data_IF_373665317366
#
_entry.id   IF_373665317366
#
_cell.length_a   1.000
_cell.length_b   1.000
_cell.length_c   1.000
_cell.angle_alpha   90.00
_cell.angle_beta   90.00
_cell.angle_gamma   90.00
#
_symmetry.space_group_name_H-M   'P 1'
#
loop_
_entity.id
_entity.type
_entity.pdbx_description
1 polymer ?
#
# COMPACT_ATOMS: atom_id res chain seq x y z
N UNK A 1 -11.56 -24.94 -28.18
CA UNK A 1 -11.08 -24.04 -27.64
C UNK A 1 -9.62 -23.07 -27.43
N UNK A 2 -8.77 -22.35 -28.48
CA UNK A 2 -7.32 -22.39 -27.57
C UNK A 2 -7.51 -21.41 -26.77
N UNK A 3 -6.31 -22.27 -25.46
CA UNK A 3 -6.00 -22.06 -24.02
C UNK A 3 -5.43 -20.55 -24.23
N UNK A 4 -5.94 -19.63 -24.01
CA UNK A 4 -5.62 -18.22 -23.72
C UNK A 4 -4.14 -18.07 -22.53
N UNK A 5 -3.25 -18.36 -23.27
CA UNK A 5 -1.81 -17.97 -22.20
C UNK A 5 -1.51 -17.01 -21.75
N UNK A 6 -2.44 -16.50 -20.70
CA UNK A 6 -1.95 -15.31 -20.09
C UNK A 6 -0.83 -14.81 -19.95
N UNK A 7 0.31 -13.86 -20.16
CA UNK A 7 1.28 -13.50 -19.55
C UNK A 7 1.57 -13.46 -18.41
N UNK A 8 3.07 -14.00 -18.06
CA UNK A 8 3.28 -14.18 -16.11
C UNK A 8 2.89 -13.18 -15.55
N UNK A 9 3.71 -11.88 -15.35
CA UNK A 9 2.92 -10.74 -14.42
C UNK A 9 1.67 -10.63 -14.91
N UNK A 10 0.48 -10.85 -15.67
CA UNK A 10 -0.54 -10.43 -15.56
C UNK A 10 -1.49 -11.87 -14.56
N UNK A 11 -0.32 -12.92 -14.61
CA UNK A 11 -0.73 -14.03 -13.97
C UNK A 11 -0.77 -13.84 -12.53
N UNK A 12 0.97 -13.39 -12.31
CA UNK A 12 1.21 -12.74 -10.75
C UNK A 12 0.28 -11.88 -10.12
N UNK A 13 -0.13 -10.74 -10.83
CA UNK A 13 -0.86 -9.52 -10.35
C UNK A 13 -2.10 -10.24 -10.37
N UNK A 14 -2.82 -11.31 -10.83
CA UNK A 14 -4.52 -12.00 -10.16
C UNK A 14 -4.28 -12.45 -9.40
N UNK A 15 -2.87 -13.01 -9.04
CA UNK A 15 -2.67 -13.91 -7.74
C UNK A 15 -2.32 -13.12 -6.61
N UNK A 16 -1.83 -11.56 -6.80
CA UNK A 16 -1.91 -10.99 -5.54
C UNK A 16 -3.39 -10.37 -4.94
N UNK A 17 -3.98 -10.63 -6.37
CA UNK A 17 -5.27 -9.95 -5.73
C UNK A 17 -6.07 -10.33 -5.18
N UNK A 18 -6.03 -11.76 -5.64
CA UNK A 18 -6.99 -13.06 -5.33
C UNK A 18 -6.41 -13.52 -3.63
N UNK A 19 -5.08 -13.30 -3.43
CA UNK A 19 -4.24 -13.05 -2.15
C UNK A 19 -5.08 -11.93 -1.13
N UNK A 20 -4.81 -10.91 -1.45
CA UNK A 20 -5.42 -9.74 -0.77
C UNK A 20 -6.91 -10.05 -0.61
N UNK A 21 -8.12 -10.65 -1.09
CA UNK A 21 -8.99 -10.69 -0.92
C UNK A 21 -9.31 -11.66 0.31
N UNK A 22 -8.56 -13.13 -0.08
CA UNK A 22 -8.47 -14.07 1.08
C UNK A 22 -8.36 -13.55 2.22
N UNK A 23 -7.26 -12.53 2.68
CA UNK A 23 -6.50 -12.11 4.08
C UNK A 23 -7.64 -11.12 4.27
N UNK A 24 -7.72 -10.34 3.25
CA UNK A 24 -9.65 -9.87 4.14
C UNK A 24 -10.33 -9.80 4.33
N UNK A 25 -10.52 -11.50 4.11
CA UNK A 25 -12.11 -12.38 4.10
C UNK A 25 -11.41 -12.76 5.35
N UNK A 26 -10.66 -13.50 5.64
CA UNK A 26 -10.57 -14.44 6.66
C UNK A 26 -9.68 -14.35 7.81
N UNK A 27 -8.97 -13.23 7.43
CA UNK A 27 -7.30 -13.40 8.01
C UNK A 27 -6.26 -13.47 7.82
N UNK A 28 -4.82 -12.90 7.86
CA UNK A 28 -3.79 -13.80 7.31
C UNK A 28 -3.45 -14.46 7.88
N UNK A 29 -3.73 -14.66 9.52
CA UNK A 29 -3.13 -15.85 9.86
C UNK A 29 -3.95 -16.65 9.73
N UNK A 30 -5.57 -17.11 9.24
CA UNK A 30 -6.29 -17.81 9.44
C UNK A 30 -6.32 -18.84 8.01
N UNK A 31 -5.06 -17.70 6.74
CA UNK A 31 -5.23 -18.83 5.44
C UNK A 31 -3.39 -19.33 4.73
N UNK A 32 -3.56 -20.12 4.83
CA UNK A 32 -2.29 -20.89 4.07
C UNK A 32 -2.26 -20.89 3.18
N UNK A 33 -1.04 -21.53 2.67
CA UNK A 33 -0.55 -21.29 1.14
C UNK A 33 -1.09 -21.89 0.40
N UNK A 34 -1.76 -23.60 0.83
CA UNK A 34 -1.83 -24.37 0.01
C UNK A 34 -3.86 -23.73 -0.25
N UNK A 35 -4.51 -22.50 0.78
CA UNK A 35 -5.97 -22.06 0.33
C UNK A 35 -5.15 -21.37 -0.98
N UNK A 36 -3.95 -20.39 -0.57
CA UNK A 36 -3.70 -19.14 -1.71
C UNK A 36 -3.62 -20.01 -3.21
N UNK A 37 -2.82 -21.15 -3.32
CA UNK A 37 -2.58 -22.27 -4.33
C UNK A 37 -3.69 -22.81 -5.08
N UNK A 38 -5.14 -23.25 -3.82
CA UNK A 38 -6.12 -23.59 -4.41
C UNK A 38 -7.04 -22.67 -5.22
N UNK A 39 -7.09 -21.87 -4.35
CA UNK A 39 -7.90 -20.13 -4.70
C UNK A 39 -7.75 -19.69 -6.29
N UNK A 40 -5.88 -19.23 -6.20
CA UNK A 40 -5.76 -19.05 -7.62
C UNK A 40 -6.14 -19.70 -8.57
N UNK A 41 -5.89 -21.33 -8.51
CA UNK A 41 -5.92 -22.25 -9.29
C UNK A 41 -4.50 -22.34 -10.49
N UNK A 42 -3.68 -22.35 -9.78
CA UNK A 42 -2.23 -22.93 -10.18
C UNK A 42 -1.57 -23.72 -9.76
N UNK A 43 -1.21 -24.39 -10.61
CA UNK A 43 -0.03 -25.58 -9.79
C UNK A 43 0.63 -24.91 -8.74
N UNK A 44 1.60 -25.82 -7.82
CA UNK A 44 2.19 -25.89 -6.51
C UNK A 44 3.56 -24.95 -6.70
N UNK A 45 4.01 -25.68 -8.31
CA UNK A 45 5.36 -25.36 -8.65
C UNK A 45 5.49 -23.69 -9.27
N UNK A 46 4.18 -23.53 -10.00
CA UNK A 46 4.08 -21.92 -10.42
C UNK A 46 4.02 -20.95 -9.38
N UNK A 47 3.40 -21.44 -8.68
CA UNK A 47 3.04 -20.50 -7.54
C UNK A 47 4.42 -20.20 -6.38
N UNK A 48 5.36 -21.29 -5.98
CA UNK A 48 6.35 -20.94 -5.83
C UNK A 48 7.71 -20.17 -6.57
N UNK A 49 7.40 -20.69 -7.62
CA UNK A 49 8.14 -19.92 -8.84
C UNK A 49 7.73 -18.33 -8.46
N UNK A 50 6.96 -17.73 -8.12
CA UNK A 50 6.48 -16.51 -8.15
C UNK A 50 6.55 -16.12 -6.65
N UNK A 51 6.28 -16.50 -5.66
CA UNK A 51 6.04 -16.79 -4.27
C UNK A 51 6.96 -17.84 -3.16
N UNK A 52 8.07 -17.57 -2.68
CA UNK A 52 8.77 -18.78 -2.37
C UNK A 52 8.49 -18.96 -0.79
N UNK A 53 8.04 -17.88 -0.45
CA UNK A 53 6.62 -18.11 1.04
C UNK A 53 5.66 -17.10 1.05
N UNK A 54 4.46 -17.45 2.05
CA UNK A 54 3.65 -16.62 2.16
C UNK A 54 3.95 -15.00 3.03
N UNK A 55 5.18 -14.78 3.54
CA UNK A 55 5.73 -13.16 3.65
C UNK A 55 6.33 -13.32 2.67
N UNK A 56 6.57 -13.63 1.39
CA UNK A 56 7.18 -13.20 0.20
C UNK A 56 6.17 -12.46 -0.93
N UNK A 57 4.84 -13.59 -0.57
CA UNK A 57 3.83 -12.77 -0.84
C UNK A 57 3.43 -11.49 -0.57
N UNK A 58 3.24 -11.49 1.10
CA UNK A 58 2.39 -10.87 1.64
C UNK A 58 3.49 -9.25 1.55
N UNK A 59 5.13 -9.28 1.66
CA UNK A 59 5.80 -8.24 1.36
C UNK A 59 5.50 -7.32 0.16
N UNK A 60 5.67 -8.49 -1.22
CA UNK A 60 4.91 -7.57 -2.62
C UNK A 60 3.92 -7.47 -2.19
N UNK A 61 2.53 -7.61 -1.87
CA UNK A 61 1.32 -6.98 -1.72
C UNK A 61 1.47 -5.43 -1.14
N UNK A 62 2.29 -5.74 0.07
CA UNK A 62 2.43 -4.20 1.01
C UNK A 62 2.95 -3.08 0.30
N UNK A 63 4.12 -3.90 -0.60
CA UNK A 63 4.94 -2.87 -1.06
C UNK A 63 4.02 -2.16 -2.52
N UNK A 64 3.16 -3.04 -3.05
CA UNK A 64 2.04 -2.45 -4.54
C UNK A 64 1.40 -1.61 -3.60
N UNK A 65 0.74 -2.30 -2.45
CA UNK A 65 -0.50 -0.93 -1.92
C UNK A 65 0.27 0.31 -1.13
N UNK A 66 1.25 0.05 -0.55
CA UNK A 66 1.42 1.27 -0.14
C UNK A 66 2.64 2.22 -1.41
N UNK A 67 2.47 1.28 -2.35
CA UNK A 67 3.33 2.55 -3.67
C UNK A 67 2.08 2.90 -4.70
N UNK A 68 1.06 2.32 -4.68
CA UNK A 68 -0.39 2.85 -5.33
C UNK A 68 -1.20 3.82 -4.63
N UNK A 69 -0.52 4.03 -3.34
CA UNK A 69 -1.69 4.54 -2.49
C UNK A 69 -0.35 6.43 -2.17
N UNK A 70 0.67 6.04 -2.19
CA UNK A 70 1.77 7.03 -2.12
C UNK A 70 1.67 7.74 -3.84
N UNK A 71 1.94 7.18 -5.00
CA UNK A 71 2.07 7.53 -5.97
C UNK A 71 0.65 8.62 -6.36
N UNK A 72 -0.82 8.84 -5.78
CA UNK A 72 -1.68 9.88 -5.67
C UNK A 72 -1.29 11.21 -5.11
N UNK A 73 -0.90 10.59 -3.62
CA UNK A 73 -0.31 11.81 -2.83
C UNK A 73 0.66 12.53 -3.32
N UNK A 74 2.26 11.98 -4.19
CA UNK A 74 3.36 12.28 -4.66
C UNK A 74 2.64 13.28 -6.08
N UNK A 75 2.07 13.00 -6.69
CA UNK A 75 1.34 13.57 -7.98
C UNK A 75 0.25 15.07 -7.29
N UNK A 76 -0.18 14.63 -6.57
CA UNK A 76 -1.10 15.84 -5.59
C UNK A 76 -0.23 16.66 -5.28
N UNK A 77 1.11 16.49 -4.31
CA UNK A 77 1.72 17.58 -4.47
C UNK A 77 2.70 17.82 -5.79
N UNK A 78 3.25 16.98 -6.16
CA UNK A 78 3.92 17.86 -7.32
C UNK A 78 3.01 18.77 -8.35
N UNK A 79 1.73 18.97 -8.46
CA UNK A 79 0.67 19.66 -8.95
C UNK A 79 0.16 20.77 -8.39
N UNK A 80 0.54 20.93 -7.31
CA UNK A 80 -0.22 21.48 -6.29
C UNK A 80 0.65 22.99 -6.49
N UNK A 81 0.32 23.53 -7.00
CA UNK A 81 0.65 25.45 -7.29
C UNK A 81 1.00 26.24 -5.95
N UNK A 82 1.00 25.75 -4.69
CA UNK A 82 1.11 26.59 -3.57
C UNK A 82 2.73 26.50 -3.12
N UNK A 83 2.81 27.06 -1.61
CA UNK A 83 3.93 27.06 -0.85
C UNK A 83 4.01 25.90 -0.35
N UNK A 84 4.62 26.02 0.61
CA UNK A 84 4.98 24.43 1.41
C UNK A 84 3.73 24.46 2.64
N UNK A 85 2.92 24.88 2.64
CA UNK A 85 1.95 24.74 3.49
C UNK A 85 0.54 24.65 3.01
N UNK A 86 0.39 24.82 1.50
CA UNK A 86 -0.38 24.02 0.51
C UNK A 86 -0.07 22.97 -0.33
N UNK A 87 1.31 22.94 -0.22
CA UNK A 87 1.26 21.36 0.02
C UNK A 87 1.47 20.69 0.90
N UNK A 88 1.49 20.35 1.80
CA UNK A 88 1.45 20.22 3.42
C UNK A 88 -0.39 19.57 2.88
N UNK A 89 -0.84 20.64 2.92
CA UNK A 89 -2.61 20.38 2.47
C UNK A 89 -2.68 19.54 1.41
N UNK A 90 -2.23 19.77 0.63
CA UNK A 90 -2.62 18.58 -0.52
C UNK A 90 -1.83 16.99 -0.47
N UNK A 91 -1.49 17.05 0.38
CA UNK A 91 -0.64 15.36 0.94
C UNK A 91 -1.80 15.21 1.97
N UNK A 92 -2.77 15.92 3.31
CA UNK A 92 -3.56 15.67 3.88
C UNK A 92 -4.43 15.35 3.21
N UNK A 93 -4.91 15.87 2.12
CA UNK A 93 -6.29 16.27 1.01
C UNK A 93 -5.93 14.70 0.64
N UNK A 94 -5.39 14.18 -0.08
CA UNK A 94 -5.11 13.13 -0.95
C UNK A 94 -4.66 11.80 0.39
N UNK A 95 -4.39 12.05 0.69
CA UNK A 95 -4.09 10.74 1.65
C UNK A 95 -5.39 11.03 2.24
N UNK A 96 -6.33 11.85 2.72
CA UNK A 96 -7.85 11.56 3.28
C UNK A 96 -8.95 11.28 1.84
N UNK A 97 -8.39 11.55 0.87
CA UNK A 97 -9.33 11.15 -0.43
C UNK A 97 -9.18 9.49 -0.78
N UNK A 98 -8.22 9.37 -0.84
CA UNK A 98 -7.41 7.88 -1.08
C UNK A 98 -8.32 6.73 0.29
N UNK A 99 -8.23 7.70 1.34
CA UNK A 99 -9.25 7.00 2.94
C UNK A 99 -10.82 6.81 2.19
N UNK A 100 -11.17 8.18 1.58
CA UNK A 100 -12.86 8.61 1.50
C UNK A 100 -13.10 7.45 0.28
N UNK A 101 -11.91 7.72 -0.86
CA UNK A 101 -13.09 7.22 -2.11
C UNK A 101 -12.98 5.12 -1.68
N UNK A 102 -12.69 4.59 -0.73
CA UNK A 102 -12.99 3.93 -0.29
C UNK A 102 -14.23 4.16 0.81
N UNK A 103 -15.21 5.01 0.13
CA UNK A 103 -16.95 4.92 1.37
C UNK A 103 -17.58 4.06 0.89
N UNK A 104 -17.89 3.42 -0.22
CA UNK A 104 -18.06 2.52 -0.49
C UNK A 104 -18.25 1.19 1.40
N UNK A 105 -19.59 -0.05 1.01
CA UNK A 105 -19.60 -0.65 2.52
C UNK A 105 -18.80 -1.99 1.95
N UNK A 106 -18.03 -2.61 0.96
CA UNK A 106 -16.90 -3.14 0.80
C UNK A 106 -16.03 -2.85 1.13
N UNK A 107 -15.36 -1.36 0.94
CA UNK A 107 -14.27 -0.72 1.15
C UNK A 107 -14.20 -0.47 2.56
N UNK A 108 -15.01 -0.36 3.11
CA UNK A 108 -14.98 0.07 4.60
C UNK A 108 -14.88 -1.38 5.08
N UNK A 109 -15.37 -2.23 4.73
CA UNK A 109 -15.67 -3.24 5.67
C UNK A 109 -13.99 -3.94 5.16
N UNK A 110 -13.00 -3.93 4.24
CA UNK A 110 -11.64 -3.62 3.77
C UNK A 110 -10.95 -3.23 4.98
N UNK A 111 -11.04 -2.09 5.29
CA UNK A 111 -10.37 -1.34 5.86
C UNK A 111 -10.40 -2.03 7.23
N UNK A 112 -11.60 -2.25 7.55
CA UNK A 112 -12.23 -2.54 9.01
C UNK A 112 -11.45 -3.92 9.11
N UNK A 113 -11.30 -4.79 8.08
CA UNK A 113 -10.50 -6.41 7.95
C UNK A 113 -9.13 -5.95 8.59
N UNK A 114 -8.52 -5.28 7.74
CA UNK A 114 -7.33 -5.18 7.73
C UNK A 114 -6.93 -4.22 9.00
N UNK A 115 -8.02 -4.10 9.84
CA UNK A 115 -7.56 -3.18 11.24
C UNK A 115 -7.57 -4.76 12.51
N UNK A 116 -8.39 -5.49 12.02
CA UNK A 116 -7.91 -7.10 12.61
C UNK A 116 -6.74 -7.60 13.40
N UNK A 117 -6.77 -8.15 14.44
CA UNK A 117 -5.88 -9.50 14.86
C UNK A 117 -4.93 -9.66 13.81
N UNK A 118 -5.49 -10.50 13.42
CA UNK A 118 -5.09 -11.83 12.07
C UNK A 118 -4.60 -10.82 11.06
N UNK A 119 -4.56 -10.08 10.95
CA UNK A 119 -3.89 -9.29 9.78
C UNK A 119 -3.24 -8.21 10.24
N UNK A 120 -2.62 -8.05 11.95
CA UNK A 120 -1.59 -7.36 12.21
C UNK A 120 -0.19 -7.09 11.37
N UNK A 121 0.50 -8.88 10.99
CA UNK A 121 1.01 -9.04 10.27
C UNK A 121 1.37 -8.12 9.17
N UNK A 122 0.27 -8.15 8.07
CA UNK A 122 -0.17 -7.88 6.69
C UNK A 122 0.02 -5.78 6.98
N UNK A 123 -1.16 -5.57 8.26
CA UNK A 123 -1.04 -4.37 7.96
C UNK A 123 0.14 -3.28 8.57
N UNK A 124 1.36 -4.09 9.36
CA UNK A 124 2.59 -3.73 9.34
C UNK A 124 3.48 -3.38 8.67
N UNK A 125 3.24 -4.55 7.98
CA UNK A 125 4.50 -4.29 6.33
C UNK A 125 4.16 -3.17 5.75
N UNK A 126 2.51 -3.02 4.98
CA UNK A 126 2.20 -1.81 4.85
C UNK A 126 2.22 -0.43 5.16
N UNK A 127 2.37 -0.01 6.81
CA UNK A 127 2.90 0.18 7.63
C UNK A 127 4.48 1.16 7.05
N UNK A 128 5.18 0.15 7.37
CA UNK A 128 6.44 -0.01 7.07
C UNK A 128 6.75 0.30 5.97
N UNK A 129 6.51 -0.11 4.75
CA UNK A 129 6.56 0.57 3.08
C UNK A 129 6.33 2.18 3.24
N UNK A 130 4.95 2.23 3.16
CA UNK A 130 4.47 3.66 3.55
C UNK A 130 5.43 4.80 4.33
N UNK A 131 6.02 4.47 5.37
CA UNK A 131 7.11 5.25 6.11
C UNK A 131 8.35 5.45 5.17
N UNK A 132 8.86 4.41 4.54
CA UNK A 132 10.46 4.85 3.96
C UNK A 132 9.77 5.41 2.17
N UNK A 133 8.48 5.23 2.48
CA UNK A 133 8.19 6.62 0.69
C UNK A 133 7.59 7.51 1.37
N UNK A 134 7.23 7.76 2.57
CA UNK A 134 6.60 9.61 2.78
C UNK A 134 7.44 10.22 3.66
N UNK A 135 8.56 9.80 4.83
CA UNK A 135 9.64 10.00 5.27
C UNK A 135 10.60 11.31 4.49
N UNK A 136 11.01 10.70 3.69
CA UNK A 136 12.13 11.29 2.47
C UNK A 136 11.12 12.90 2.07
N UNK A 137 10.03 12.45 1.12
CA UNK A 137 8.99 13.77 0.26
C UNK A 137 8.85 14.54 1.70
N UNK A 138 8.15 14.06 3.15
CA UNK A 138 7.49 15.15 4.03
C UNK A 138 9.00 15.81 4.15
N UNK A 139 10.27 15.03 4.82
CA UNK A 139 11.02 15.62 5.22
C UNK A 139 11.56 17.01 4.44
N UNK A 140 11.42 17.07 2.74
CA UNK A 140 11.89 17.98 2.06
C UNK A 140 10.81 18.90 2.08
N UNK A 141 9.86 18.68 2.16
CA UNK A 141 8.71 19.47 1.93
C UNK A 141 8.51 20.33 3.66
N UNK A 142 8.65 20.04 4.62
CA UNK A 142 8.71 20.60 6.07
C UNK A 142 10.18 21.62 5.50
N UNK A 143 11.38 20.64 5.24
CA UNK A 143 12.80 21.41 5.42
C UNK A 143 12.54 23.12 4.02
N UNK A 144 12.17 22.80 3.45
CA UNK A 144 12.08 23.70 2.24
C UNK A 144 10.85 25.00 2.44
N UNK A 145 10.13 24.43 3.23
CA UNK A 145 9.08 25.26 4.20
C UNK A 145 10.11 26.07 5.36
N UNK A 146 10.51 25.51 5.70
CA UNK A 146 11.35 26.20 6.93
C UNK A 146 12.43 27.14 6.48
N UNK A 147 13.27 26.73 4.97
CA UNK A 147 13.74 27.55 3.95
C UNK A 147 13.11 28.59 3.80
N UNK A 148 12.03 28.73 3.18
CA UNK A 148 10.82 29.73 2.66
C UNK A 148 10.65 30.66 3.86
N UNK A 149 10.64 29.90 4.72
CA UNK A 149 10.08 30.96 5.99
C UNK A 149 8.56 31.03 6.20
N UNK A 150 7.78 29.82 5.63
CA UNK A 150 6.87 28.94 6.14
C UNK A 150 6.62 28.17 7.30
N UNK A 151 7.12 27.79 7.55
CA UNK A 151 7.52 26.93 8.93
C UNK A 151 8.77 27.14 9.74
N UNK A 152 8.02 27.18 11.03
CA UNK A 152 9.49 27.39 12.02
C UNK A 152 9.41 26.18 12.70
N UNK A 153 10.74 25.35 12.99
CA UNK A 153 11.24 24.48 13.58
C UNK A 153 12.95 23.94 13.39
N UNK A 154 13.58 23.84 14.43
CA UNK A 154 14.61 23.51 14.53
C UNK A 154 15.43 21.83 13.72
N UNK A 155 14.08 21.29 13.80
CA UNK A 155 14.33 19.72 13.38
C UNK A 155 13.22 19.44 12.25
N UNK A 156 13.34 19.49 11.23
CA UNK A 156 12.72 19.11 10.42
C UNK A 156 12.51 17.28 10.01
N UNK A 157 13.50 16.85 10.40
CA UNK A 157 13.75 15.34 10.36
C UNK A 157 12.40 14.84 11.87
N UNK A 158 12.95 14.99 13.00
CA UNK A 158 11.94 14.67 13.71
C UNK A 158 10.43 15.27 14.07
N UNK A 159 10.14 15.88 13.09
CA UNK A 159 8.57 16.28 12.91
C UNK A 159 8.19 15.45 12.49
N UNK A 160 8.81 14.48 11.28
CA UNK A 160 8.52 13.28 10.04
C UNK A 160 8.44 12.43 11.08
N UNK A 161 9.66 11.96 12.05
CA UNK A 161 9.67 11.09 12.84
C UNK A 161 9.16 10.12 13.41
#
# INVERSE_FOLDING_TARGET
MPRVVKHPDIRRAELLDRAAGLFLQRGYENVSLNDLIADAGVSKGAFYHWFPSKDALVATLAERSARDAFAGVADAVATCDGDALDRLNAVLRAGFDINMKMTGPEQLAAMVSLLRPDNAHLYGRILAVEQELYRPMLTRLISKGVADGVFDTFDPEGVVA
#
